data_IF_774566904163
#
_entry.id   IF_774566904163
#
_cell.length_a   1.000
_cell.length_b   1.000
_cell.length_c   1.000
_cell.angle_alpha   90.00
_cell.angle_beta   90.00
_cell.angle_gamma   90.00
#
_symmetry.space_group_name_H-M   'P 1'
#
loop_
_entity.id
_entity.type
_entity.pdbx_description
1 polymer ?
#
# COMPACT_ATOMS: atom_id res chain seq x y z
N UNK A 1 0.73 -7.00 15.56
CA UNK A 1 1.68 -7.84 15.53
C UNK A 1 3.34 -7.58 15.51
N UNK A 2 3.46 -7.81 16.73
CA UNK A 2 5.42 -7.44 16.77
C UNK A 2 5.36 -9.70 16.99
N UNK A 3 6.65 -9.87 16.56
CA UNK A 3 7.07 -11.12 17.05
C UNK A 3 7.56 -11.12 18.07
N UNK A 4 7.92 -10.41 19.11
CA UNK A 4 8.41 -10.13 20.43
C UNK A 4 8.51 -9.01 20.61
N UNK A 5 8.77 -8.34 22.39
CA UNK A 5 8.43 -7.19 22.71
C UNK A 5 10.17 -6.29 21.89
N UNK A 6 10.86 -7.17 21.53
CA UNK A 6 11.99 -6.39 21.11
C UNK A 6 12.04 -6.75 19.44
N UNK A 7 11.19 -7.39 18.75
CA UNK A 7 11.60 -7.51 17.16
C UNK A 7 10.15 -7.36 16.22
N UNK A 8 10.44 -6.68 15.32
CA UNK A 8 8.91 -6.08 14.41
C UNK A 8 9.38 -7.25 13.27
N UNK A 9 7.92 -7.42 12.76
CA UNK A 9 8.20 -8.09 11.28
C UNK A 9 8.84 -7.35 9.98
N UNK A 10 8.91 -5.96 10.74
CA UNK A 10 9.70 -5.46 9.35
C UNK A 10 11.28 -5.45 9.43
N UNK A 11 11.86 -5.96 10.70
CA UNK A 11 13.08 -6.48 11.21
C UNK A 11 13.66 -7.54 10.09
N UNK A 12 12.67 -8.60 9.89
CA UNK A 12 12.69 -9.74 9.20
C UNK A 12 12.25 -9.47 8.31
N UNK A 13 11.64 -8.64 7.24
CA UNK A 13 11.30 -8.38 6.15
C UNK A 13 12.84 -7.24 5.27
N UNK A 14 13.08 -6.69 6.69
CA UNK A 14 14.53 -5.95 6.24
C UNK A 14 15.68 -7.14 5.99
N UNK A 15 15.85 -7.98 6.85
CA UNK A 15 16.63 -9.07 6.53
C UNK A 15 16.76 -9.86 5.76
N UNK A 16 15.61 -9.92 4.82
CA UNK A 16 15.63 -11.37 3.78
C UNK A 16 15.34 -10.46 2.49
N UNK A 17 15.39 -8.68 2.75
CA UNK A 17 15.35 -8.30 1.81
C UNK A 17 14.14 -7.96 0.84
N UNK A 18 12.77 -8.55 1.28
CA UNK A 18 11.58 -8.67 0.34
C UNK A 18 11.44 -7.52 -0.34
N UNK A 19 10.92 -7.74 -1.26
CA UNK A 19 10.05 -6.61 -1.66
C UNK A 19 8.34 -5.93 -1.34
N UNK A 20 8.09 -4.84 -1.20
CA UNK A 20 7.26 -4.40 -0.43
C UNK A 20 6.08 -4.31 -1.29
N UNK A 21 4.56 -4.33 -1.08
CA UNK A 21 3.64 -4.07 -1.68
C UNK A 21 2.88 -3.10 -0.61
N UNK A 22 2.75 -1.80 -0.64
CA UNK A 22 1.67 -0.76 0.15
C UNK A 22 0.37 -1.16 0.32
N UNK A 23 -0.27 -1.13 0.96
CA UNK A 23 -1.73 -0.96 0.49
C UNK A 23 -2.51 -0.24 1.69
N UNK A 24 -3.07 1.05 1.13
CA UNK A 24 -3.75 2.04 1.53
C UNK A 24 -5.24 2.05 2.13
N UNK A 25 -5.58 2.11 2.56
CA UNK A 25 -6.72 2.22 3.26
C UNK A 25 -7.66 3.62 3.17
N UNK A 26 -7.61 4.17 2.46
CA UNK A 26 -8.23 5.61 2.07
C UNK A 26 -9.20 5.83 2.69
N UNK A 27 -9.04 6.91 3.22
CA UNK A 27 -9.85 7.84 4.71
C UNK A 27 -9.31 8.82 5.16
N UNK A 28 -9.91 9.76 5.25
CA UNK A 28 -9.19 10.72 6.44
C UNK A 28 -7.60 10.49 7.38
N UNK A 29 -6.79 11.43 7.13
CA UNK A 29 -5.67 11.10 7.38
C UNK A 29 -4.75 9.36 6.85
N UNK A 30 -5.57 9.27 5.82
CA UNK A 30 -4.40 8.26 5.35
C UNK A 30 -2.56 8.68 4.44
N UNK A 31 -3.11 10.04 4.18
CA UNK A 31 -2.32 10.51 3.48
C UNK A 31 -0.15 10.75 4.22
N UNK A 32 -0.58 11.09 5.82
CA UNK A 32 0.50 11.05 6.55
C UNK A 32 0.87 9.35 6.97
N UNK A 33 0.33 8.29 7.37
CA UNK A 33 0.30 7.43 7.20
C UNK A 33 0.96 6.21 6.35
N UNK A 34 0.42 6.82 4.52
CA UNK A 34 0.97 6.29 3.44
C UNK A 34 2.22 6.32 3.25
N UNK A 35 2.81 7.88 3.43
CA UNK A 35 3.78 8.61 3.14
C UNK A 35 5.18 8.35 4.08
N UNK A 36 4.64 8.59 5.55
CA UNK A 36 5.80 8.05 6.65
C UNK A 36 5.50 6.47 6.54
N UNK A 37 4.68 5.60 5.93
CA UNK A 37 5.28 4.45 5.98
C UNK A 37 6.39 4.13 4.22
N UNK A 38 5.93 4.86 3.90
CA UNK A 38 6.80 4.50 2.30
C UNK A 38 8.01 5.18 2.63
N UNK A 39 8.47 6.44 3.18
CA UNK A 39 9.25 6.94 3.71
C UNK A 39 10.28 5.88 4.36
N UNK A 40 9.61 5.27 5.56
CA UNK A 40 10.47 4.32 6.31
C UNK A 40 10.63 3.03 5.64
N UNK A 41 10.54 2.45 4.48
CA UNK A 41 10.53 1.28 3.83
C UNK A 41 11.46 1.43 2.69
N UNK A 42 11.75 2.94 2.41
CA UNK A 42 12.61 3.22 1.08
C UNK A 42 13.94 3.66 2.30
N UNK A 43 13.86 4.28 3.68
CA UNK A 43 15.34 4.41 4.99
C UNK A 43 15.88 2.89 5.38
N UNK A 44 14.70 1.90 5.56
CA UNK A 44 15.28 0.48 5.98
C UNK A 44 15.88 -0.04 4.71
N UNK A 45 16.04 0.32 3.26
CA UNK A 45 16.78 -0.21 2.07
C UNK A 45 15.81 -1.01 1.69
N UNK A 46 14.52 -0.91 2.03
CA UNK A 46 13.41 -1.72 1.28
C UNK A 46 13.19 -1.56 -0.09
N UNK A 47 12.89 -2.07 -0.88
CA UNK A 47 12.61 -1.93 -2.49
C UNK A 47 10.78 -1.78 -2.31
N UNK A 48 10.05 -0.90 -2.50
CA UNK A 48 8.60 -0.30 -2.08
C UNK A 48 8.74 -0.64 -4.17
N UNK A 49 8.10 -2.10 -4.58
CA UNK A 49 7.52 -2.45 -5.70
C UNK A 49 6.11 -1.60 -6.23
N UNK A 50 5.43 -1.50 -5.35
CA UNK A 50 3.98 -0.68 -5.50
C UNK A 50 2.95 -0.58 -4.79
N UNK A 51 1.89 0.05 -4.68
CA UNK A 51 1.09 0.31 -3.91
C UNK A 51 -0.31 0.42 -4.30
N UNK A 52 -1.23 -0.03 -3.66
CA UNK A 52 -3.05 -0.25 -3.97
C UNK A 52 -3.65 0.35 -2.69
N UNK A 53 -4.79 1.27 -3.35
CA UNK A 53 -5.42 2.21 -3.36
C UNK A 53 -6.90 0.95 -2.70
N UNK A 54 -7.35 0.97 -1.50
CA UNK A 54 -8.33 0.40 -0.84
C UNK A 54 -9.40 1.31 -0.64
N UNK A 55 -10.46 1.10 -0.96
CA UNK A 55 -11.42 2.69 -0.57
C UNK A 55 -12.73 2.05 0.66
N UNK A 56 -12.22 2.21 1.80
CA UNK A 56 -12.53 1.61 2.75
C UNK A 56 -13.79 2.49 3.46
N UNK A 57 -14.29 3.58 3.03
CA UNK A 57 -15.25 4.21 3.15
C UNK A 57 -15.64 4.79 2.06
N UNK A 58 -17.44 4.84 1.76
CA UNK A 58 -17.75 5.44 0.20
C UNK A 58 -17.38 6.99 0.70
N UNK A 59 -17.77 7.44 2.06
CA UNK A 59 -18.13 8.51 1.98
C UNK A 59 -16.99 9.47 2.28
N UNK A 60 -15.39 8.92 2.12
CA UNK A 60 -14.24 9.63 1.98
C UNK A 60 -14.74 11.17 0.92
N UNK A 61 -14.44 12.05 1.13
CA UNK A 61 -14.42 13.52 0.74
C UNK A 61 -13.12 13.61 -0.05
N UNK A 62 -13.09 14.57 -1.11
CA UNK A 62 -11.50 14.27 -1.74
C UNK A 62 -11.32 13.50 -1.98
N UNK A 63 -12.14 12.22 -2.54
CA UNK A 63 -11.33 10.93 -2.73
C UNK A 63 -10.48 11.27 -3.94
N UNK A 64 -10.46 11.78 -5.39
CA UNK A 64 -9.70 12.27 -6.19
C UNK A 64 -8.40 12.66 -5.85
N UNK A 65 -8.71 14.21 -5.06
CA UNK A 65 -7.02 15.11 -4.31
C UNK A 65 -6.64 14.00 -3.46
N UNK A 66 -7.09 12.91 -2.86
CA UNK A 66 -6.58 11.70 -1.99
C UNK A 66 -5.46 11.27 -2.64
N UNK A 67 -6.23 10.24 -3.98
CA UNK A 67 -5.57 9.45 -5.16
C UNK A 67 -4.29 10.02 -5.63
N UNK A 68 -4.51 11.63 -6.02
CA UNK A 68 -3.23 12.29 -7.09
C UNK A 68 -2.35 12.53 -6.35
N UNK A 69 -2.68 12.78 -4.66
CA UNK A 69 -1.80 12.84 -3.81
C UNK A 69 -0.67 11.74 -3.45
N UNK A 70 -1.36 10.65 -3.94
CA UNK A 70 -0.59 10.08 -3.28
C UNK A 70 0.26 9.63 -4.82
N UNK A 71 -0.40 9.15 -5.87
CA UNK A 71 0.20 8.96 -6.76
C UNK A 71 1.73 10.22 -7.17
N UNK A 72 1.60 10.93 -6.72
CA UNK A 72 2.51 11.70 -6.73
C UNK A 72 3.52 12.25 -5.97
N UNK A 73 3.38 11.49 -4.67
CA UNK A 73 4.53 11.27 -3.79
C UNK A 73 4.65 10.02 -3.17
N UNK A 74 4.45 8.78 -3.37
CA UNK A 74 4.52 7.48 -3.52
C UNK A 74 5.21 6.94 -4.37
N UNK A 75 7.14 6.84 -4.12
CA UNK A 75 7.93 6.72 -5.71
C UNK A 75 7.83 4.94 -5.78
N UNK A 76 6.45 4.69 -6.16
CA UNK A 76 5.92 3.46 -6.49
C UNK A 76 5.13 3.58 -7.07
N UNK A 77 4.93 2.14 -8.43
CA UNK A 77 3.44 2.22 -9.24
C UNK A 77 2.53 1.95 -8.69
N UNK A 78 1.32 2.43 -9.03
CA UNK A 78 -0.40 2.16 -7.97
C UNK A 78 -0.27 0.80 -8.78
N UNK A 79 -0.53 -0.14 -8.27
CA UNK A 79 -1.49 -1.21 -8.74
C UNK A 79 -2.53 -1.52 -9.10
N UNK A 80 -3.11 -0.74 -8.54
CA UNK A 80 -4.21 -1.10 -8.63
C UNK A 80 -5.70 -0.27 -7.63
N UNK A 81 -6.83 0.16 -7.73
CA UNK A 81 -7.69 0.97 -7.11
C UNK A 81 -9.07 -0.09 -6.53
N UNK A 82 -8.95 -0.78 -5.84
CA UNK A 82 -10.13 -1.53 -4.91
C UNK A 82 -11.27 -0.94 -4.32
N UNK A 83 -12.44 -0.48 -4.96
CA UNK A 83 -14.03 0.10 -4.70
C UNK A 83 -14.52 -0.26 -3.47
N UNK A 84 -15.46 0.75 -2.73
CA UNK A 84 -15.89 0.68 -1.70
C UNK A 84 -16.97 -1.08 -2.11
N UNK A 85 -16.65 -2.03 -1.29
CA UNK A 85 -17.10 -3.28 -1.35
C UNK A 85 -17.67 -3.47 0.26
N UNK A 86 -19.26 -3.98 0.19
CA UNK A 86 -19.40 -4.03 1.48
C UNK A 86 -19.61 -5.76 0.93
N UNK A 87 -18.84 -6.71 2.71
CA UNK A 87 -18.89 -8.11 2.70
C UNK A 87 -17.93 -8.31 1.43
N UNK A 88 -16.94 -7.97 1.10
CA UNK A 88 -15.67 -8.39 0.49
C UNK A 88 -15.18 -10.35 0.33
N UNK A 89 -15.95 -10.59 1.25
CA UNK A 89 -15.32 -12.29 1.62
C UNK A 89 -15.25 -13.41 0.58
N UNK A 90 -16.00 -12.50 -0.21
CA UNK A 90 -16.43 -14.14 -1.45
C UNK A 90 -16.71 -12.92 -2.71
N UNK A 91 -15.82 -12.07 -3.36
CA UNK A 91 -15.86 -11.30 -4.29
C UNK A 91 -14.77 -11.31 -5.18
N UNK A 92 -14.62 -12.02 -6.37
CA UNK A 92 -13.17 -11.61 -7.34
C UNK A 92 -12.50 -10.49 -7.46
N UNK A 93 -11.97 -10.01 -6.54
CA UNK A 93 -11.32 -8.29 -6.33
C UNK A 93 -9.78 -8.42 -7.47
N UNK A 94 -9.34 -9.80 -8.16
CA UNK A 94 -8.35 -9.74 -8.57
C UNK A 94 -8.30 -8.77 -9.94
N UNK A 95 -9.30 -8.51 -10.54
CA UNK A 95 -9.60 -7.42 -11.78
C UNK A 95 -9.45 -6.10 -11.66
N UNK A 96 -8.96 -5.74 -10.10
CA UNK A 96 -9.05 -4.61 -9.76
C UNK A 96 -7.28 -4.09 -9.44
N UNK A 97 -6.22 -4.90 -9.18
CA UNK A 97 -5.41 -5.10 -9.72
C UNK A 97 -4.35 -5.48 -11.02
N UNK A 98 -3.65 -4.64 -11.48
CA UNK A 98 -2.86 -4.94 -12.36
C UNK A 98 -0.85 -5.46 -11.87
N UNK A 99 -0.82 -6.45 -12.04
CA UNK A 99 0.68 -6.96 -11.15
C UNK A 99 1.64 -7.34 -12.26
N UNK A 100 1.44 -6.47 -13.74
CA UNK A 100 2.30 -6.27 -14.72
C UNK A 100 3.72 -5.74 -14.26
N UNK A 101 3.50 -4.09 -13.58
CA UNK A 101 4.36 -3.50 -12.71
C UNK A 101 5.45 -4.49 -11.93
N UNK A 102 4.87 -5.68 -11.71
CA UNK A 102 6.17 -6.68 -10.44
C UNK A 102 6.26 -7.87 -11.22
N UNK A 103 6.24 -7.95 -12.43
CA UNK A 103 6.75 -9.30 -13.16
C UNK A 103 8.13 -8.94 -13.69
N UNK A 104 8.42 -7.63 -13.52
CA UNK A 104 9.72 -7.60 -14.33
C UNK A 104 11.07 -6.45 -13.30
N UNK A 105 10.61 -7.01 -11.76
CA UNK A 105 11.44 -6.44 -9.93
C UNK A 105 12.69 -7.06 -10.51
N UNK A 106 13.95 -6.63 -10.78
CA UNK A 106 14.92 -7.03 -11.05
C UNK A 106 15.60 -7.66 -9.58
#
# INVERSE_FOLDING_TARGET
VPVSDTDSLSTWVQQEQLPVVLVVGIKLGCLSHALLTAEIIKADGLNLVGWIANRVNPGTEHYADIIEMLESRIDAPKLGEIPYIPSAKRKELGKYINVEPLLNID
#
